data_IF_444660053950
#
_entry.id   IF_444660053950
#
_cell.length_a   1.000
_cell.length_b   1.000
_cell.length_c   1.000
_cell.angle_alpha   90.00
_cell.angle_beta   90.00
_cell.angle_gamma   90.00
#
_symmetry.space_group_name_H-M   'P 1'
#
loop_
_entity.id
_entity.type
_entity.pdbx_description
1 polymer ?
#
# COMPACT_ATOMS: atom_id res chain seq x y z
N UNK A 1 2.05 31.00 -16.25
CA UNK A 1 1.77 29.82 -15.92
C UNK A 1 0.79 30.10 -15.22
N UNK A 2 -0.38 28.88 -15.36
CA UNK A 2 -1.09 28.45 -14.50
C UNK A 2 -0.23 27.72 -13.39
N UNK A 3 -0.80 28.52 -11.92
CA UNK A 3 -0.30 27.99 -10.80
C UNK A 3 -0.16 26.44 -10.34
N UNK A 4 0.49 25.82 -9.54
CA UNK A 4 0.57 24.41 -9.38
C UNK A 4 -0.73 24.17 -9.09
N UNK A 5 -1.40 25.16 -8.17
CA UNK A 5 -2.62 24.65 -7.64
C UNK A 5 -4.09 24.21 -8.63
N UNK A 6 -3.77 24.28 -9.78
CA UNK A 6 -4.35 23.95 -11.21
C UNK A 6 -4.30 23.08 -11.36
N UNK A 7 -3.29 22.16 -10.87
CA UNK A 7 -2.74 20.43 -11.32
C UNK A 7 -2.85 19.75 -10.21
N UNK A 8 -3.88 19.37 -9.66
CA UNK A 8 -4.32 18.46 -8.70
C UNK A 8 -3.64 16.63 -8.24
N UNK A 9 -3.50 16.52 -9.70
CA UNK A 9 -2.48 15.34 -9.73
C UNK A 9 -0.74 15.32 -9.25
N UNK A 10 -0.69 16.97 -9.68
CA UNK A 10 0.62 17.45 -9.44
C UNK A 10 1.20 17.41 -8.10
N UNK A 11 0.05 18.05 -7.39
CA UNK A 11 -0.03 18.36 -6.09
C UNK A 11 0.34 17.12 -4.82
N UNK A 12 -0.79 16.39 -5.53
CA UNK A 12 -0.79 14.98 -4.51
C UNK A 12 0.42 14.03 -4.88
N UNK A 13 0.92 14.14 -6.42
CA UNK A 13 2.32 13.58 -6.59
C UNK A 13 3.24 13.82 -5.42
N UNK A 14 3.74 15.09 -5.55
CA UNK A 14 4.87 16.18 -4.97
C UNK A 14 4.77 16.23 -3.43
N UNK A 15 3.19 16.43 -2.86
CA UNK A 15 2.93 16.70 -1.32
C UNK A 15 1.85 16.25 -1.08
N UNK A 16 1.32 15.11 -1.25
CA UNK A 16 0.02 14.44 -0.66
C UNK A 16 -1.26 15.16 -0.29
N UNK A 17 -1.21 16.34 -1.56
CA UNK A 17 -2.35 17.43 -1.37
C UNK A 17 -2.04 18.90 -0.60
N UNK A 18 -0.83 18.80 -0.35
CA UNK A 18 -0.19 19.96 0.55
C UNK A 18 0.20 20.83 -0.72
N UNK A 19 -0.51 22.15 -0.86
CA UNK A 19 0.43 22.93 -2.01
C UNK A 19 1.80 22.98 -2.25
N UNK A 20 1.77 23.62 -0.54
CA UNK A 20 3.26 24.49 -0.64
C UNK A 20 4.84 23.23 -0.42
N UNK A 21 4.16 22.07 0.35
CA UNK A 21 5.19 20.92 0.13
C UNK A 21 5.48 20.53 -1.30
N UNK A 22 4.36 20.23 -2.00
CA UNK A 22 4.35 19.92 -4.08
C UNK A 22 4.97 20.84 -4.44
N UNK A 23 5.26 22.04 -4.42
CA UNK A 23 5.79 23.55 -4.80
C UNK A 23 7.32 23.10 -4.37
N UNK A 24 7.59 22.92 -2.89
CA UNK A 24 8.97 22.69 -2.15
C UNK A 24 9.50 21.01 -3.15
N UNK A 25 8.88 20.08 -3.30
CA UNK A 25 9.17 18.65 -3.68
C UNK A 25 9.60 19.19 -4.97
N UNK A 26 8.71 19.29 -5.87
CA UNK A 26 8.69 19.54 -7.23
C UNK A 26 10.12 20.29 -7.94
N UNK A 27 10.19 21.66 -7.10
CA UNK A 27 11.62 22.87 -7.63
C UNK A 27 12.66 21.93 -7.03
N UNK A 28 12.65 21.43 -5.63
CA UNK A 28 13.99 20.47 -5.70
C UNK A 28 14.29 19.28 -6.52
N UNK A 29 13.27 18.84 -6.99
CA UNK A 29 13.03 17.92 -8.27
C UNK A 29 14.05 18.18 -9.52
N UNK A 30 13.32 19.12 -10.18
CA UNK A 30 13.51 19.89 -11.22
C UNK A 30 15.02 20.12 -10.80
N UNK A 31 15.66 21.08 -9.70
CA UNK A 31 17.55 21.42 -9.78
C UNK A 31 18.17 19.84 -9.54
N UNK A 32 17.34 18.87 -9.77
CA UNK A 32 18.23 17.49 -9.50
C UNK A 32 18.25 17.48 -10.93
N UNK A 33 17.07 17.70 -12.12
CA UNK A 33 17.09 17.37 -13.21
C UNK A 33 17.91 17.93 -13.63
N UNK A 34 18.14 19.57 -13.47
CA UNK A 34 18.51 20.86 -14.17
C UNK A 34 19.86 20.20 -14.69
N UNK A 35 20.78 18.52 -13.80
CA UNK A 35 22.33 18.47 -13.13
C UNK A 35 21.86 17.62 -14.24
N UNK A 36 20.90 16.64 -14.92
CA UNK A 36 20.72 15.01 -15.63
C UNK A 36 21.44 15.33 -16.79
N UNK A 37 20.74 14.02 -17.39
CA UNK A 37 21.30 14.23 -18.77
C UNK A 37 20.48 15.52 -19.63
N UNK A 38 21.03 15.72 -20.99
CA UNK A 38 20.56 16.81 -21.30
C UNK A 38 19.21 16.73 -21.77
N UNK A 39 18.39 15.49 -22.07
CA UNK A 39 16.89 15.50 -21.72
C UNK A 39 16.47 15.67 -20.95
N UNK A 40 16.84 15.35 -19.41
CA UNK A 40 16.15 15.95 -18.60
C UNK A 40 16.56 17.33 -17.85
N UNK A 41 17.66 17.82 -18.22
CA UNK A 41 18.21 19.39 -18.10
C UNK A 41 17.52 20.17 -19.01
N UNK A 42 17.33 19.77 -20.26
CA UNK A 42 15.89 20.66 -20.91
C UNK A 42 14.62 20.57 -20.73
N UNK A 43 13.95 19.27 -20.16
CA UNK A 43 12.60 19.20 -19.57
C UNK A 43 12.74 20.41 -18.10
N UNK A 44 13.55 19.80 -17.33
CA UNK A 44 13.47 20.34 -16.25
C UNK A 44 13.93 22.19 -15.82
N UNK A 45 14.77 22.67 -17.16
CA UNK A 45 14.65 24.03 -16.97
C UNK A 45 13.43 24.75 -17.99
N UNK A 46 12.99 23.93 -18.81
CA UNK A 46 11.85 24.41 -19.54
C UNK A 46 10.46 25.11 -18.21
N UNK A 47 10.26 24.29 -17.77
CA UNK A 47 9.94 24.09 -16.55
C UNK A 47 9.87 25.61 -15.56
N UNK A 48 11.18 25.36 -14.61
CA UNK A 48 11.71 26.27 -14.05
C UNK A 48 12.14 27.10 -14.50
N UNK A 49 12.25 27.72 -15.23
CA UNK A 49 13.15 28.68 -16.01
C UNK A 49 12.13 30.66 -15.47
N UNK A 50 12.86 31.27 -14.98
CA UNK A 50 11.94 32.42 -14.91
C UNK A 50 11.17 32.95 -15.88
N UNK A 51 10.55 32.44 -16.43
CA UNK A 51 9.59 33.30 -17.94
C UNK A 51 8.10 32.88 -17.93
N UNK A 52 7.30 33.92 -18.66
CA UNK A 52 6.27 33.69 -18.42
C UNK A 52 5.34 32.52 -19.47
N UNK A 53 5.89 33.07 -20.35
CA UNK A 53 5.60 31.93 -21.64
C UNK A 53 6.52 30.76 -21.55
N UNK A 54 5.90 29.58 -22.31
CA UNK A 54 6.57 28.55 -22.68
C UNK A 54 7.81 28.97 -23.93
N UNK A 55 7.15 29.66 -24.55
CA UNK A 55 8.29 29.98 -25.83
C UNK A 55 9.32 30.87 -25.26
N UNK A 56 9.62 31.68 -23.95
CA UNK A 56 10.34 32.24 -23.30
C UNK A 56 11.26 31.49 -22.82
N UNK A 57 10.63 30.45 -22.00
CA UNK A 57 11.28 28.85 -21.03
C UNK A 57 11.97 28.29 -21.87
N UNK A 58 11.42 28.07 -23.39
CA UNK A 58 12.12 27.30 -24.52
C UNK A 58 13.24 28.56 -24.83
N UNK A 59 13.68 29.37 -24.94
CA UNK A 59 14.69 30.01 -25.54
C UNK A 59 15.37 30.12 -24.63
N UNK A 60 15.40 30.35 -22.89
CA UNK A 60 16.51 30.62 -21.98
C UNK A 60 17.07 28.93 -21.75
N UNK A 61 16.16 28.38 -22.08
CA UNK A 61 16.88 26.70 -21.98
C UNK A 61 17.71 26.57 -23.13
N UNK A 62 17.38 27.38 -24.29
CA UNK A 62 18.03 27.20 -25.71
C UNK A 62 19.51 27.58 -25.16
N UNK A 63 19.82 28.80 -24.51
CA UNK A 63 20.57 29.35 -24.67
C UNK A 63 21.36 29.14 -23.03
N UNK A 64 20.98 28.45 -22.52
CA UNK A 64 21.76 27.41 -21.43
C UNK A 64 22.50 26.47 -22.16
N UNK A 65 22.18 25.66 -23.31
CA UNK A 65 22.95 24.45 -24.21
C UNK A 65 23.82 24.96 -25.36
N UNK A 66 23.95 26.77 -24.91
CA UNK A 66 24.21 27.47 -26.55
C UNK A 66 24.13 26.97 -27.80
N UNK A 67 22.87 26.60 -27.94
CA UNK A 67 21.81 26.04 -28.82
C UNK A 67 20.84 27.07 -29.57
N UNK A 68 20.82 27.76 -30.96
CA UNK A 68 19.75 28.08 -31.76
C UNK A 68 19.03 27.70 -32.10
N UNK A 69 18.20 26.55 -32.08
CA UNK A 69 17.25 25.98 -32.09
C UNK A 69 16.42 25.39 -31.38
N UNK A 70 14.99 26.18 -31.28
CA UNK A 70 14.00 25.65 -30.08
C UNK A 70 13.29 24.79 -30.07
N UNK A 71 13.23 24.16 -31.80
CA UNK A 71 12.59 23.15 -31.88
C UNK A 71 13.34 21.45 -31.37
N UNK A 72 14.62 21.66 -31.38
CA UNK A 72 15.22 20.53 -30.94
C UNK A 72 15.36 20.82 -29.20
N UNK A 73 15.58 21.89 -28.72
CA UNK A 73 15.30 22.29 -26.88
C UNK A 73 13.72 21.91 -26.77
N UNK A 74 12.67 21.42 -27.51
CA UNK A 74 11.32 21.27 -27.51
C UNK A 74 11.23 19.31 -27.15
N UNK A 75 11.97 19.29 -28.43
CA UNK A 75 11.71 17.84 -28.44
C UNK A 75 12.82 17.16 -27.41
N UNK A 76 14.16 17.60 -27.15
CA UNK A 76 14.49 16.71 -25.98
C UNK A 76 13.86 17.22 -24.65
N UNK A 77 12.78 18.34 -24.39
CA UNK A 77 12.25 18.55 -23.22
C UNK A 77 11.20 17.33 -22.93
N UNK A 78 10.60 17.21 -24.35
CA UNK A 78 9.10 16.17 -24.26
C UNK A 78 9.88 15.00 -24.12
N UNK A 79 10.58 14.34 -24.51
CA UNK A 79 12.01 13.24 -23.91
C UNK A 79 11.72 13.35 -22.37
N UNK A 80 12.78 14.31 -21.64
CA UNK A 80 13.02 14.45 -20.38
C UNK A 80 11.53 14.57 -19.68
N UNK A 81 10.68 15.38 -19.53
CA UNK A 81 9.43 15.54 -19.10
C UNK A 81 9.06 14.00 -18.70
N UNK A 82 8.70 12.96 -20.13
CA UNK A 82 8.11 12.31 -19.74
C UNK A 82 9.11 11.14 -18.44
N UNK A 83 10.58 11.34 -19.16
CA UNK A 83 11.27 10.77 -17.73
C UNK A 83 11.44 11.49 -16.08
N UNK A 84 11.36 12.93 -16.23
CA UNK A 84 11.02 13.46 -15.12
C UNK A 84 9.27 12.89 -14.50
N UNK A 85 8.44 12.88 -14.88
CA UNK A 85 6.66 12.40 -14.58
C UNK A 85 7.26 10.74 -14.20
N UNK A 86 7.80 9.82 -14.49
CA UNK A 86 7.74 8.24 -14.44
C UNK A 86 8.74 8.26 -12.85
N UNK A 87 9.54 8.92 -12.92
CA UNK A 87 10.57 9.15 -11.80
C UNK A 87 9.92 9.67 -10.51
N UNK A 88 8.83 10.97 -10.76
CA UNK A 88 8.02 11.52 -9.65
C UNK A 88 7.32 10.38 -9.58
N UNK A 89 6.47 9.92 -9.89
CA UNK A 89 5.55 8.90 -10.01
C UNK A 89 6.05 7.84 -8.93
N UNK A 90 7.28 7.28 -9.42
CA UNK A 90 7.96 6.54 -8.79
C UNK A 90 8.20 6.77 -7.53
N UNK A 91 8.96 7.70 -7.29
CA UNK A 91 9.37 8.27 -5.52
C UNK A 91 7.56 8.53 -4.74
N UNK A 92 7.14 9.03 -5.42
CA UNK A 92 5.71 9.31 -4.99
C UNK A 92 4.93 7.81 -4.45
N UNK A 93 4.96 6.90 -5.20
CA UNK A 93 4.75 5.64 -4.96
C UNK A 93 5.64 4.73 -3.77
N UNK A 94 6.59 5.04 -3.65
CA UNK A 94 7.79 4.77 -2.56
C UNK A 94 7.78 5.34 -1.71
N UNK A 95 7.65 6.56 -1.52
CA UNK A 95 6.80 7.30 -0.45
C UNK A 95 5.42 7.02 0.08
N UNK A 96 4.51 6.32 -0.48
CA UNK A 96 3.34 6.38 -0.42
C UNK A 96 2.04 7.21 -0.96
N UNK A 97 2.99 8.10 -1.76
CA UNK A 97 1.94 8.96 -1.62
C UNK A 97 0.38 9.07 -3.01
N UNK A 98 1.31 7.85 -3.79
CA UNK A 98 0.11 7.80 -4.40
C UNK A 98 -0.94 6.42 -4.38
N UNK A 99 -0.94 6.56 -3.00
CA UNK A 99 -1.72 5.30 -2.70
C UNK A 99 -1.22 4.67 -1.18
N UNK A 100 -1.50 4.98 -0.31
CA UNK A 100 -1.77 4.07 1.38
C UNK A 100 -3.07 3.65 1.20
N UNK A 101 -2.83 2.47 1.50
CA UNK A 101 -3.20 1.28 1.87
C UNK A 101 -3.36 1.01 3.61
N UNK A 102 -4.06 1.85 4.68
CA UNK A 102 -4.65 1.25 5.85
C UNK A 102 -5.33 0.35 5.87
N UNK A 103 -4.47 -1.33 6.17
CA UNK A 103 -5.15 -2.08 6.89
C UNK A 103 -5.28 -2.25 8.63
N UNK A 104 -6.42 -2.47 9.06
CA UNK A 104 -6.91 -2.61 10.57
C UNK A 104 -7.40 -3.78 10.20
N UNK A 105 -6.58 -5.25 10.93
CA UNK A 105 -6.90 -6.24 11.03
C UNK A 105 -7.47 -6.77 12.23
N UNK A 106 -8.75 -7.24 12.89
CA UNK A 106 -9.09 -7.11 13.86
C UNK A 106 -9.59 -8.56 14.97
N UNK A 107 -9.26 -10.05 15.14
CA UNK A 107 -9.37 -10.88 15.63
C UNK A 107 -10.32 -10.78 16.95
N UNK A 108 -11.66 -10.86 16.64
CA UNK A 108 -12.62 -10.85 18.02
C UNK A 108 -13.73 -12.23 17.74
N UNK A 109 -14.32 -12.12 19.23
CA UNK A 109 -15.22 -13.31 18.99
C UNK A 109 -16.21 -12.87 19.03
N UNK A 110 -17.47 -13.49 17.96
CA UNK A 110 -18.72 -14.00 18.16
C UNK A 110 -19.93 -13.74 19.11
N UNK A 111 -21.21 -14.16 18.93
CA UNK A 111 -22.14 -14.21 20.33
C UNK A 111 -21.82 -16.05 20.43
N UNK A 112 -21.67 -17.23 19.26
CA UNK A 112 -21.29 -18.17 20.11
C UNK A 112 -19.80 -18.86 20.41
N UNK A 113 -19.02 -17.79 20.50
CA UNK A 113 -17.53 -18.01 20.99
C UNK A 113 -16.46 -18.13 19.29
N UNK A 114 -17.18 -18.13 18.59
CA UNK A 114 -16.85 -18.27 17.18
C UNK A 114 -15.73 -16.76 16.95
N UNK A 115 -14.96 -17.67 16.54
CA UNK A 115 -13.88 -16.49 16.13
C UNK A 115 -13.95 -15.72 14.59
N UNK A 116 -14.15 -14.51 14.59
CA UNK A 116 -14.07 -13.85 13.42
C UNK A 116 -12.71 -12.98 13.34
N UNK A 117 -12.44 -12.12 11.60
CA UNK A 117 -11.79 -11.89 11.36
C UNK A 117 -11.64 -10.88 10.89
N UNK A 118 -11.93 -9.27 11.27
CA UNK A 118 -12.04 -7.58 10.81
C UNK A 118 -11.53 -7.44 9.98
N UNK A 119 -11.54 -6.97 8.92
CA UNK A 119 -10.99 -6.36 8.21
C UNK A 119 -11.28 -5.08 7.58
N UNK A 120 -10.42 -3.97 8.16
CA UNK A 120 -10.79 -2.64 8.01
C UNK A 120 -9.63 -1.89 6.97
N UNK A 121 -9.82 -1.63 5.83
CA UNK A 121 -9.24 -1.60 4.37
C UNK A 121 -9.67 0.31 4.26
N UNK A 122 -8.83 1.03 4.51
CA UNK A 122 -8.86 2.36 4.22
C UNK A 122 -7.90 3.03 2.85
N UNK A 123 -8.68 3.49 1.66
CA UNK A 123 -7.94 3.25 0.41
C UNK A 123 -8.19 4.49 -0.08
N UNK A 124 -7.73 5.92 -1.15
CA UNK A 124 -7.92 6.45 -1.99
C UNK A 124 -9.51 6.42 -2.53
N UNK A 125 -10.59 7.03 -2.37
CA UNK A 125 -11.65 6.57 -3.53
C UNK A 125 -11.24 6.95 -5.14
N UNK A 126 -10.63 8.02 -5.43
CA UNK A 126 -9.91 8.05 -6.54
C UNK A 126 -9.33 6.95 -7.34
N UNK A 127 -8.97 6.21 -6.93
CA UNK A 127 -7.92 4.92 -7.21
C UNK A 127 -8.38 3.74 -7.54
N UNK A 128 -7.98 3.04 -7.98
CA UNK A 128 -8.48 1.36 -8.61
C UNK A 128 -7.81 0.86 -6.91
N UNK A 129 -9.03 0.70 -6.23
CA UNK A 129 -8.81 -0.44 -4.95
C UNK A 129 -8.91 -1.50 -5.46
N UNK A 130 -8.34 -3.02 -4.73
CA UNK A 130 -8.12 -3.99 -4.65
C UNK A 130 -8.65 -4.63 -3.38
N UNK A 131 -9.68 -5.42 -2.92
CA UNK A 131 -9.49 -6.13 -1.41
C UNK A 131 -8.18 -7.53 -1.34
N UNK A 132 -7.82 -7.06 -0.10
CA UNK A 132 -6.73 -7.43 0.09
C UNK A 132 -6.98 -9.35 -0.12
N UNK A 133 -6.07 -10.19 -0.49
CA UNK A 133 -5.54 -11.43 -0.74
C UNK A 133 -5.69 -11.92 0.80
N UNK A 134 -6.43 -13.11 1.29
CA UNK A 134 -6.47 -13.67 2.64
C UNK A 134 -6.70 -15.21 2.00
N UNK A 135 -5.43 -16.09 3.31
CA UNK A 135 -4.82 -16.95 2.69
C UNK A 135 -5.27 -18.11 4.16
N UNK A 136 -5.99 -18.83 4.65
CA UNK A 136 -6.23 -19.65 5.55
C UNK A 136 -5.39 -21.12 5.74
N UNK A 137 -4.96 -21.45 6.29
CA UNK A 137 -3.95 -22.89 6.47
C UNK A 137 -4.42 -23.55 7.68
N UNK A 138 -4.95 -24.73 7.55
CA UNK A 138 -5.07 -25.47 8.49
C UNK A 138 -4.48 -26.82 8.71
N UNK A 139 -3.56 -26.08 9.84
CA UNK A 139 -2.22 -27.28 9.95
C UNK A 139 -2.58 -28.88 10.41
N UNK A 140 -2.14 -30.13 9.56
CA UNK A 140 -2.58 -31.17 9.98
C UNK A 140 -1.12 -31.72 10.61
N UNK A 141 0.22 -31.19 10.21
CA UNK A 141 1.28 -31.36 11.14
C UNK A 141 2.15 -29.95 10.40
N UNK A 142 3.68 -30.57 10.68
CA UNK A 142 4.88 -29.15 10.70
C UNK A 142 4.44 -28.83 9.31
N UNK A 143 4.29 -29.79 8.02
CA UNK A 143 4.60 -29.47 6.86
C UNK A 143 3.32 -28.91 6.01
N UNK A 144 2.34 -30.08 7.11
CA UNK A 144 1.36 -30.10 5.62
C UNK A 144 -0.25 -29.38 6.34
N UNK A 145 -0.48 -28.84 5.52
CA UNK A 145 -2.07 -27.78 5.91
C UNK A 145 -3.21 -28.53 4.94
N UNK A 146 -4.49 -28.01 5.50
CA UNK A 146 -5.01 -27.63 4.56
C UNK A 146 -5.31 -26.07 3.85
N UNK A 147 -5.40 -25.78 2.66
CA UNK A 147 -5.21 -24.20 2.39
C UNK A 147 -6.66 -23.70 1.73
N UNK A 148 -7.24 -22.90 2.22
CA UNK A 148 -8.40 -21.87 1.81
C UNK A 148 -7.94 -20.89 1.34
N UNK A 149 -8.39 -20.38 0.43
CA UNK A 149 -8.21 -18.35 -0.27
C UNK A 149 -9.78 -17.96 0.17
N UNK A 150 -9.69 -17.29 0.50
CA UNK A 150 -10.77 -16.33 0.42
C UNK A 150 -11.07 -14.98 -0.09
N UNK A 151 -11.81 -15.10 -1.36
CA UNK A 151 -12.10 -13.91 -2.08
C UNK A 151 -13.36 -13.56 -1.22
N UNK A 152 -12.48 -12.08 -1.11
CA UNK A 152 -13.69 -11.11 -0.58
C UNK A 152 -14.18 -10.41 -1.75
N UNK A 153 -14.11 -10.68 -2.75
CA UNK A 153 -14.76 -10.15 -3.93
C UNK A 153 -16.10 -10.68 -4.08
N UNK A 154 -16.59 -11.68 -3.37
CA UNK A 154 -18.09 -12.31 -3.11
C UNK A 154 -18.42 -12.62 -2.05
N UNK A 155 -17.77 -11.74 -1.13
CA UNK A 155 -18.29 -11.25 0.42
C UNK A 155 -19.36 -9.76 0.41
N UNK A 156 -19.77 -9.96 1.15
CA UNK A 156 -20.92 -8.91 1.78
C UNK A 156 -20.00 -7.62 2.31
N UNK A 157 -19.32 -7.43 1.28
CA UNK A 157 -18.78 -5.59 2.29
C UNK A 157 -19.80 -5.03 2.62
N UNK A 158 -19.12 -3.93 3.75
CA UNK A 158 -19.62 -2.67 4.07
C UNK A 158 -18.67 -1.55 3.84
N UNK A 159 -19.19 -0.74 2.93
CA UNK A 159 -18.46 0.66 2.58
C UNK A 159 -18.41 2.01 2.77
N UNK A 160 -17.86 2.99 3.10
CA UNK A 160 -17.90 4.21 3.15
C UNK A 160 -16.97 5.18 2.87
N UNK A 161 -17.99 6.19 1.72
CA UNK A 161 -16.52 7.24 1.20
C UNK A 161 -16.73 8.72 1.50
N UNK A 162 -16.14 9.38 1.48
CA UNK A 162 -15.98 10.61 2.16
C UNK A 162 -15.05 11.35 0.74
N UNK A 163 -15.03 11.22 -0.38
CA UNK A 163 -14.59 12.01 -1.88
C UNK A 163 -13.43 11.67 -1.66
N UNK A 164 -12.59 11.55 -0.79
CA UNK A 164 -10.69 11.12 -0.50
C UNK A 164 -10.86 9.90 -0.35
N UNK A 165 -11.07 9.34 0.64
CA UNK A 165 -11.30 7.95 0.95
C UNK A 165 -12.13 7.09 0.98
N UNK A 166 -12.29 6.22 0.77
CA UNK A 166 -13.07 4.79 0.50
C UNK A 166 -12.74 4.18 2.34
N UNK A 167 -13.39 3.50 2.96
CA UNK A 167 -13.16 2.78 3.94
C UNK A 167 -14.41 1.15 3.58
N UNK A 168 -13.61 0.27 3.48
CA UNK A 168 -14.16 -0.85 3.14
C UNK A 168 -14.07 -1.91 4.44
N UNK A 169 -14.62 -2.29 4.92
CA UNK A 169 -14.86 -3.29 6.05
C UNK A 169 -15.65 -4.48 5.41
N UNK A 170 -14.73 -5.69 6.14
CA UNK A 170 -14.80 -7.25 5.75
C UNK A 170 -15.01 -8.25 6.67
N UNK A 171 -15.66 -8.98 6.91
CA UNK A 171 -15.65 -9.92 8.48
C UNK A 171 -16.11 -11.34 7.58
N UNK A 172 -15.11 -12.20 8.14
CA UNK A 172 -14.79 -13.39 7.59
C UNK A 172 -14.70 -14.22 9.06
N UNK A 173 -16.00 -15.33 8.70
CA UNK A 173 -15.51 -16.08 10.09
C UNK A 173 -14.24 -17.06 9.80
N UNK A 174 -13.77 -17.48 10.73
CA UNK A 174 -12.72 -18.52 11.33
C UNK A 174 -13.07 -19.68 11.34
N UNK A 175 -12.21 -20.65 10.88
CA UNK A 175 -12.50 -22.31 11.35
C UNK A 175 -12.29 -22.13 13.12
N UNK A 176 -13.65 -23.01 13.71
CA UNK A 176 -14.20 -23.30 15.08
C UNK A 176 -12.45 -23.56 15.39
N UNK A 177 -12.26 -23.24 16.57
CA UNK A 177 -10.95 -23.79 17.16
C UNK A 177 -11.06 -25.38 18.05
N UNK A 178 -12.34 -24.81 18.72
CA UNK A 178 -12.61 -26.70 19.95
C UNK A 178 -12.26 -27.63 19.02
N UNK A 179 -12.69 -27.90 18.18
CA UNK A 179 -12.74 -29.38 17.31
C UNK A 179 -10.99 -29.49 16.93
N UNK A 180 -10.29 -28.03 16.19
CA UNK A 180 -9.00 -28.38 16.13
C UNK A 180 -8.00 -28.78 17.51
N UNK A 181 -8.25 -27.68 18.23
CA UNK A 181 -7.94 -28.00 19.41
C UNK A 181 -7.67 -29.60 19.92
N UNK A 182 -9.23 -30.03 20.04
CA UNK A 182 -9.66 -31.34 20.51
C UNK A 182 -8.68 -32.63 19.94
N UNK A 183 -8.30 -32.43 18.77
CA UNK A 183 -7.81 -33.46 17.78
C UNK A 183 -6.30 -33.52 18.12
N UNK A 184 -6.39 -34.85 18.94
CA UNK A 184 -4.99 -34.85 19.53
C UNK A 184 -4.36 -35.78 18.55
N UNK A 185 -4.03 -36.75 17.78
CA UNK A 185 -3.37 -36.83 16.80
C UNK A 185 -2.63 -35.56 15.97
N UNK A 186 -3.68 -34.74 15.51
CA UNK A 186 -3.04 -33.34 15.10
C UNK A 186 -1.95 -32.76 15.96
N UNK A 187 -2.51 -32.63 17.10
CA UNK A 187 -2.07 -31.78 18.28
C UNK A 187 -0.15 -32.24 18.90
N UNK A 188 -0.09 -33.48 18.48
CA UNK A 188 1.00 -34.86 18.69
C UNK A 188 2.39 -34.34 17.50
N UNK A 189 1.23 -34.11 16.52
CA UNK A 189 1.88 -33.86 14.90
C UNK A 189 2.81 -32.17 14.99
N UNK A 190 1.95 -31.05 15.23
CA UNK A 190 2.20 -29.84 15.17
C UNK A 190 1.34 -29.09 16.43
N UNK A 191 1.80 -28.00 16.87
CA UNK A 191 1.68 -27.08 17.83
C UNK A 191 0.50 -25.95 16.74
N UNK A 192 1.10 -25.92 15.54
CA UNK A 192 -0.28 -25.24 14.80
C UNK A 192 -1.29 -25.67 14.35
N UNK A 193 -1.73 -24.48 14.93
CA UNK A 193 -3.99 -24.97 14.36
C UNK A 193 -4.01 -24.52 13.20
N UNK A 194 -4.18 -23.03 13.30
CA UNK A 194 -4.70 -22.06 12.09
C UNK A 194 -3.37 -21.33 12.03
N UNK A 195 -3.33 -20.88 10.38
CA UNK A 195 -2.23 -19.59 10.23
C UNK A 195 -3.90 -18.44 8.97
N UNK A 196 -3.91 -17.51 9.25
CA UNK A 196 -4.46 -16.88 8.23
C UNK A 196 -3.17 -15.33 7.66
N UNK A 197 -2.91 -15.59 6.58
CA UNK A 197 -2.46 -14.47 6.01
C UNK A 197 -2.96 -13.41 5.14
N UNK A 198 -3.30 -12.06 5.36
CA UNK A 198 -3.55 -11.15 5.18
C UNK A 198 -2.65 -10.37 4.16
N UNK A 199 -2.86 -10.38 2.71
CA UNK A 199 -1.98 -9.22 2.08
C UNK A 199 -2.76 -8.55 0.95
N UNK A 200 -2.25 -6.71 1.75
CA UNK A 200 -2.72 -5.88 0.82
C UNK A 200 -2.50 -5.50 -0.68
N UNK A 201 -3.46 -5.39 -1.37
CA UNK A 201 -3.14 -5.48 -2.82
C UNK A 201 -3.48 -3.82 -3.52
N UNK A 202 -4.22 -2.79 -2.81
CA UNK A 202 -4.50 -1.45 -3.37
C UNK A 202 -3.16 -0.86 -3.69
N UNK A 203 -2.36 -1.08 -2.84
CA UNK A 203 -1.17 0.26 -2.93
C UNK A 203 0.42 -0.33 -2.48
N UNK A 204 1.43 -0.04 -2.75
CA UNK A 204 2.56 -0.46 -2.57
C UNK A 204 3.05 -0.29 -0.92
N UNK A 205 3.03 1.30 -0.87
CA UNK A 205 2.94 1.48 0.60
C UNK A 205 1.96 1.14 1.35
N UNK A 206 1.80 0.46 2.45
CA UNK A 206 1.09 0.13 3.31
C UNK A 206 1.43 0.57 4.78
N UNK A 207 0.00 1.04 5.67
CA UNK A 207 0.84 0.84 7.23
C UNK A 207 -0.37 -0.57 7.66
N UNK A 208 -0.30 -1.54 8.58
CA UNK A 208 -0.62 -2.79 9.06
C UNK A 208 -1.16 -2.02 10.87
N UNK A 209 -2.09 -2.95 10.78
CA UNK A 209 -2.15 -2.51 12.36
C UNK A 209 -3.17 -4.14 12.92
N UNK A 210 -2.69 -4.53 13.88
CA UNK A 210 -3.10 -5.94 14.34
C UNK A 210 -3.68 -5.50 15.72
N UNK A 211 -5.05 -5.97 15.65
CA UNK A 211 -5.71 -5.99 17.10
C UNK A 211 -5.93 -7.40 17.66
N UNK A 212 -5.81 -7.92 18.93
CA UNK A 212 -6.26 -8.86 19.15
C UNK A 212 -7.60 -8.80 20.58
N UNK A 213 -8.69 -8.61 19.99
CA UNK A 213 -9.86 -8.31 21.08
C UNK A 213 -10.58 -9.55 21.35
N UNK A 214 -10.15 -10.71 20.75
CA UNK A 214 -10.66 -12.27 20.82
C UNK A 214 -10.24 -12.42 22.51
N UNK A 215 -11.32 -13.32 23.13
CA UNK A 215 -11.06 -14.20 24.44
C UNK A 215 -10.58 -15.41 23.56
N UNK A 216 -9.22 -15.54 23.76
CA UNK A 216 -8.92 -17.09 23.15
C UNK A 216 -9.11 -17.87 24.38
N UNK A 217 -9.24 -19.81 23.94
CA UNK A 217 -8.91 -21.14 24.70
C UNK A 217 -7.93 -20.87 25.77
N UNK A 218 -7.56 -21.20 27.03
CA UNK A 218 -6.13 -20.99 27.62
C UNK A 218 -5.36 -21.82 27.45
N UNK A 219 -5.67 -22.97 26.35
CA UNK A 219 -4.34 -23.96 25.47
C UNK A 219 -3.83 -23.05 24.15
N UNK A 220 -4.43 -21.80 23.67
CA UNK A 220 -4.14 -21.00 22.48
C UNK A 220 -3.65 -19.49 22.78
N UNK A 221 -2.56 -19.25 21.49
CA UNK A 221 -1.67 -18.42 21.55
C UNK A 221 -1.75 -17.61 20.50
N UNK A 222 -1.73 -16.30 19.98
CA UNK A 222 -1.98 -15.86 18.94
C UNK A 222 -0.73 -15.80 18.57
N UNK A 223 0.52 -15.57 17.90
CA UNK A 223 1.42 -15.25 17.20
C UNK A 223 1.43 -14.59 15.55
N UNK A 224 1.53 -13.13 15.68
CA UNK A 224 1.92 -12.65 14.44
C UNK A 224 2.81 -11.41 14.09
N UNK A 225 3.16 -12.05 12.72
CA UNK A 225 4.15 -11.27 11.98
C UNK A 225 3.57 -11.00 11.08
N UNK A 226 4.73 -9.58 10.95
CA UNK A 226 4.33 -8.40 9.93
C UNK A 226 5.44 -8.24 8.88
N UNK A 227 5.02 -8.33 8.05
CA UNK A 227 6.38 -8.60 6.75
C UNK A 227 5.90 -8.07 5.59
N UNK A 228 6.22 -6.66 5.30
CA UNK A 228 6.15 -6.11 4.43
C UNK A 228 4.36 -5.80 4.71
N UNK A 229 3.89 -6.05 3.51
CA UNK A 229 2.78 -6.14 2.92
C UNK A 229 1.43 -7.01 3.19
N UNK A 230 2.67 -8.22 4.23
CA UNK A 230 1.75 -9.38 4.40
C UNK A 230 1.66 -9.50 6.36
N UNK A 231 0.27 -9.72 6.68
CA UNK A 231 0.10 -9.92 8.03
C UNK A 231 0.26 -11.22 8.06
N UNK A 232 0.65 -12.41 8.98
CA UNK A 232 0.55 -13.52 8.88
C UNK A 232 0.43 -13.44 10.96
N UNK A 233 -1.12 -14.26 11.08
CA UNK A 233 -1.32 -14.35 12.67
C UNK A 233 -1.26 -15.97 12.70
N UNK A 234 -1.03 -17.05 13.16
CA UNK A 234 -0.92 -18.04 13.52
C UNK A 234 -1.42 -18.25 14.77
N UNK A 235 -2.41 -19.00 15.06
CA UNK A 235 -2.78 -19.88 16.34
C UNK A 235 -2.04 -20.89 16.60
N UNK A 236 -1.33 -21.18 17.87
CA UNK A 236 -0.56 -22.27 18.42
C UNK A 236 -1.62 -23.14 19.44
N UNK A 237 -1.51 -24.17 19.45
CA UNK A 237 -1.93 -24.55 21.28
C UNK A 237 -0.50 -24.74 21.88
N UNK A 238 -0.70 -24.55 22.98
CA UNK A 238 -0.17 -24.45 24.27
C UNK A 238 -0.18 -26.44 24.57
N UNK A 239 1.41 -26.73 24.50
CA UNK A 239 1.49 -28.12 25.35
C UNK A 239 1.32 -27.72 26.26
N UNK A 240 0.46 -28.37 27.30
CA UNK A 240 0.38 -28.60 28.79
C UNK A 240 1.32 -29.54 29.22
N UNK A 241 2.51 -29.15 29.75
CA UNK A 241 3.63 -30.01 30.36
C UNK A 241 3.17 -31.22 31.50
N UNK A 242 2.01 -31.88 31.13
CA UNK A 242 1.65 -32.51 32.23
C UNK A 242 3.30 -33.17 33.34
N UNK A 243 3.00 -33.04 34.32
CA UNK A 243 4.27 -33.59 34.97
C UNK A 243 4.42 -34.95 35.06
N UNK A 244 5.04 -35.80 35.00
CA UNK A 244 5.25 -37.13 35.32
C UNK A 244 5.22 -37.50 36.58
#
# INVERSE_FOLDING_TARGET
MPGLSTYPRLVQLCGEGDLLEAYMVLRRELARYANGTKYEAAGALSISSPADTVLERLTLTAEHFDYQDQRTIRRWSDRGLRTIAEDLAAIANVRGRLGRELLTLTLANGEDEQLYLRIEQMDFAQLPTEPPKITLWIWADEDSAEEAVVDLREHRSLAAEDGTYRNTLDVIAMPRLKPLLEDKPRRQATDKVLTVAVQGRSAPARTVTWRNEAVLPATAQVEVIVHRTMVMATLTSLRVSMPS
#
